data_IF_385478088574
#
_entry.id   IF_385478088574
#
_cell.length_a   1.000
_cell.length_b   1.000
_cell.length_c   1.000
_cell.angle_alpha   90.00
_cell.angle_beta   90.00
_cell.angle_gamma   90.00
#
_symmetry.space_group_name_H-M   'P 1'
#
loop_
_entity.id
_entity.type
_entity.pdbx_description
1 polymer ?
#
# COMPACT_ATOMS: atom_id res chain seq x y z
N UNK A 1 -4.80 1.99 12.96
CA UNK A 1 -4.16 3.55 13.18
C UNK A 1 -4.12 4.12 11.92
N UNK A 2 -4.50 4.81 11.28
CA UNK A 2 -3.41 5.56 10.41
C UNK A 2 -2.26 6.24 10.52
N UNK A 3 -1.01 5.76 9.51
CA UNK A 3 0.10 6.19 10.04
C UNK A 3 0.36 7.18 8.48
N UNK A 4 1.53 7.44 8.42
CA UNK A 4 2.32 8.50 7.38
C UNK A 4 1.91 7.72 6.41
N UNK A 5 1.48 8.11 5.25
CA UNK A 5 0.97 7.83 3.66
C UNK A 5 1.34 8.85 2.65
N UNK A 6 1.24 8.72 1.74
CA UNK A 6 1.63 9.99 0.24
C UNK A 6 0.22 10.64 0.19
N UNK A 7 0.12 11.63 0.19
CA UNK A 7 -1.52 12.71 0.12
C UNK A 7 -2.12 12.02 -1.52
N UNK A 8 -3.18 11.76 -1.92
CA UNK A 8 -3.55 11.20 -3.07
C UNK A 8 -2.88 10.06 -3.88
N UNK A 9 -2.05 9.39 -2.87
CA UNK A 9 -1.47 8.12 -3.17
C UNK A 9 -1.64 6.96 -2.82
N UNK A 10 -1.62 7.00 -1.38
CA UNK A 10 -0.89 5.94 -0.31
C UNK A 10 -1.44 6.45 0.77
N UNK A 11 -2.55 5.15 1.30
CA UNK A 11 -2.96 5.06 2.16
C UNK A 11 -2.42 3.98 3.23
N UNK A 12 -1.48 4.16 4.76
CA UNK A 12 -0.78 3.48 5.09
C UNK A 12 -1.77 2.93 6.90
N UNK A 13 -2.20 1.95 7.01
CA UNK A 13 -2.76 1.61 8.57
C UNK A 13 -2.04 0.36 9.56
N UNK A 14 -1.91 0.41 11.01
CA UNK A 14 -0.93 0.03 11.24
C UNK A 14 -2.36 -0.80 12.68
N UNK A 15 -2.22 -2.29 12.95
CA UNK A 15 -2.82 -2.31 13.88
C UNK A 15 -1.87 -3.75 15.09
N UNK A 16 -1.34 -3.38 16.02
CA UNK A 16 -0.68 -3.71 16.82
C UNK A 16 0.78 -4.46 15.66
N UNK A 17 1.23 -5.46 15.56
CA UNK A 17 2.64 -5.80 14.63
C UNK A 17 2.24 -5.80 13.48
N UNK A 18 1.02 -6.17 12.74
CA UNK A 18 0.52 -6.13 11.79
C UNK A 18 0.11 -5.06 11.17
N UNK A 19 -0.10 -4.56 9.90
CA UNK A 19 -0.71 -3.35 9.27
C UNK A 19 -0.99 -3.73 7.75
N UNK A 20 -1.54 -2.34 7.26
CA UNK A 20 -2.32 -2.25 5.64
C UNK A 20 -1.67 -1.24 4.83
N UNK A 21 -1.89 -1.39 3.64
CA UNK A 21 -1.30 -0.72 2.12
C UNK A 21 -1.92 -0.43 1.75
N UNK A 22 -2.27 0.75 1.15
CA UNK A 22 -3.16 1.09 -0.02
C UNK A 22 -3.19 2.14 -0.96
N UNK A 23 -2.64 1.33 -1.73
CA UNK A 23 -2.03 2.34 -3.39
C UNK A 23 -2.76 2.66 -4.50
N UNK A 24 -3.47 4.00 -4.18
CA UNK A 24 -4.47 4.37 -5.69
C UNK A 24 -3.86 4.22 -7.14
N UNK A 25 -4.78 3.80 -7.73
CA UNK A 25 -4.39 3.44 -9.04
C UNK A 25 -5.41 4.67 -9.93
N UNK A 26 -5.50 4.45 -11.33
CA UNK A 26 -6.62 5.48 -11.78
C UNK A 26 -7.80 4.80 -11.84
N UNK A 27 -8.30 3.83 -11.80
CA UNK A 27 -9.26 3.07 -12.01
C UNK A 27 -9.06 2.12 -10.64
N UNK A 28 -8.41 1.73 -9.79
CA UNK A 28 -8.52 0.75 -8.94
C UNK A 28 -7.79 1.25 -7.44
N UNK A 29 -7.97 0.44 -6.17
CA UNK A 29 -7.46 0.30 -4.78
C UNK A 29 -6.19 -1.10 -4.96
N UNK A 30 -5.19 -0.93 -4.57
CA UNK A 30 -4.09 -2.25 -4.70
C UNK A 30 -4.05 -2.00 -3.14
N UNK A 31 -4.55 -3.40 -2.39
CA UNK A 31 -4.48 -3.37 -1.04
C UNK A 31 -3.90 -4.62 -0.89
N UNK A 32 -2.84 -4.33 0.13
CA UNK A 32 -1.80 -5.22 1.00
C UNK A 32 -1.80 -5.26 1.98
N UNK A 33 -2.22 -6.49 2.89
CA UNK A 33 -2.18 -6.70 4.54
C UNK A 33 -1.04 -7.51 5.14
N UNK A 34 -0.08 -7.30 5.66
CA UNK A 34 0.78 -8.07 6.37
C UNK A 34 0.74 -8.53 7.62
N UNK A 35 1.36 -9.53 8.44
CA UNK A 35 1.09 -9.78 9.53
C UNK A 35 2.62 -9.81 10.14
N UNK A 36 3.35 -9.96 10.97
CA UNK A 36 4.22 -10.86 11.26
C UNK A 36 4.79 -12.21 10.51
N UNK A 37 5.87 -12.28 10.49
CA UNK A 37 6.87 -11.38 10.31
C UNK A 37 7.48 -10.40 9.02
N UNK A 38 6.44 -10.15 8.24
CA UNK A 38 6.46 -9.30 7.50
C UNK A 38 6.47 -7.76 8.04
N UNK A 39 7.64 -7.21 7.49
CA UNK A 39 7.91 -5.78 7.94
C UNK A 39 6.59 -4.92 7.33
N UNK A 40 6.10 -3.71 7.63
CA UNK A 40 5.76 -2.43 6.69
C UNK A 40 6.29 -2.51 5.39
N UNK A 41 7.84 -1.86 5.41
CA UNK A 41 8.59 -1.19 4.32
C UNK A 41 8.40 -2.69 3.12
N UNK A 42 7.95 -4.02 3.83
CA UNK A 42 8.32 -5.01 2.50
C UNK A 42 6.77 -4.91 1.87
N UNK A 43 5.82 -4.84 2.77
CA UNK A 43 4.37 -4.81 1.81
C UNK A 43 3.98 -3.44 1.38
N UNK A 44 4.53 -2.08 1.50
CA UNK A 44 4.98 -0.81 1.15
C UNK A 44 5.22 -1.20 -0.62
N UNK A 45 6.83 -1.71 -0.55
CA UNK A 45 7.32 -2.03 -1.78
C UNK A 45 6.40 -2.93 -2.74
N UNK A 46 5.89 -4.21 -2.49
CA UNK A 46 5.17 -4.85 -3.34
C UNK A 46 3.76 -3.77 -3.59
N UNK A 47 3.15 -3.42 -2.87
CA UNK A 47 1.98 -3.02 -3.18
C UNK A 47 1.82 -1.53 -4.28
N UNK A 48 3.02 -0.73 -3.82
CA UNK A 48 3.32 0.30 -4.31
C UNK A 48 3.54 0.08 -5.78
N UNK A 49 4.51 -0.62 -5.79
CA UNK A 49 5.05 -1.60 -7.11
C UNK A 49 4.24 -1.64 -8.16
N UNK A 50 3.39 -2.67 -7.40
CA UNK A 50 2.16 -2.67 -8.65
C UNK A 50 1.48 -2.00 -8.85
N UNK A 51 0.80 -0.75 -8.06
CA UNK A 51 0.08 0.17 -8.48
C UNK A 51 0.41 1.03 -9.35
N UNK A 52 2.32 1.38 -9.43
CA UNK A 52 2.75 2.20 -9.96
C UNK A 52 3.07 1.33 -11.35
N UNK A 53 3.12 0.24 -11.80
CA UNK A 53 3.04 -0.27 -12.60
C UNK A 53 1.57 -0.38 -13.46
N UNK A 54 0.46 -0.06 -12.63
CA UNK A 54 -0.77 -0.11 -13.01
C UNK A 54 -1.44 0.94 -13.75
N UNK A 55 -0.70 2.56 -13.13
CA UNK A 55 -0.70 3.54 -13.52
C UNK A 55 0.09 3.96 -15.11
N UNK A 56 1.32 3.24 -14.99
CA UNK A 56 1.89 3.14 -16.33
C UNK A 56 1.17 2.43 -16.97
N UNK A 57 0.23 1.46 -17.42
CA UNK A 57 -0.59 1.15 -17.85
C UNK A 57 -1.85 1.95 -18.35
N UNK A 58 -2.75 2.48 -17.89
CA UNK A 58 -3.10 3.57 -18.17
C UNK A 58 -4.71 3.27 -17.12
N UNK A 59 -4.33 2.27 -16.25
CA UNK A 59 -5.45 1.87 -14.78
C UNK A 59 -5.14 2.49 -14.15
#
# INVERSE_FOLDING_TARGET
MVIQGEPGAVIRGKKGSGGITVKKTGQALVVGIYDEPMTPGQCNMVVERLGDYLLEQGL
#
